data_IF_660168244994
#
_entry.id   IF_660168244994
#
_cell.length_a   1.000
_cell.length_b   1.000
_cell.length_c   1.000
_cell.angle_alpha   90.00
_cell.angle_beta   90.00
_cell.angle_gamma   90.00
#
_symmetry.space_group_name_H-M   'P 1'
#
loop_
_entity.id
_entity.type
_entity.pdbx_description
1 polymer ?
#
# COMPACT_ATOMS: atom_id res chain seq x y z
N UNK A 1 -10.06 29.26 -0.29
CA UNK A 1 -11.06 28.76 0.86
C UNK A 1 -11.30 27.09 0.16
N UNK A 2 -11.18 26.08 1.17
CA UNK A 2 -10.99 25.35 1.08
C UNK A 2 -12.86 24.61 0.17
N UNK A 3 -12.71 24.44 -1.06
CA UNK A 3 -14.09 23.75 -1.89
C UNK A 3 -14.96 22.71 -0.97
N UNK A 4 -16.32 23.12 0.03
CA UNK A 4 -16.93 22.11 0.57
C UNK A 4 -17.58 21.11 -0.69
N UNK A 5 -18.05 20.16 -0.11
CA UNK A 5 -18.90 19.26 -1.33
C UNK A 5 -19.70 19.12 -1.65
N UNK A 6 -20.33 20.76 -1.42
CA UNK A 6 -21.95 21.23 -1.79
C UNK A 6 -21.48 21.98 -2.76
N UNK A 7 -20.15 23.16 -2.49
CA UNK A 7 -19.39 23.43 -3.67
C UNK A 7 -19.36 22.85 -4.90
N UNK A 8 -18.63 22.11 -5.07
CA UNK A 8 -18.14 20.85 -5.81
C UNK A 8 -19.44 20.63 -6.52
N UNK A 9 -20.37 19.99 -6.40
CA UNK A 9 -21.60 19.75 -6.92
C UNK A 9 -22.30 20.73 -7.97
N UNK A 10 -22.48 22.07 -7.10
CA UNK A 10 -22.74 23.26 -8.09
C UNK A 10 -21.60 23.15 -9.12
N UNK A 11 -20.58 23.36 -8.70
CA UNK A 11 -19.51 23.41 -10.17
C UNK A 11 -19.54 22.62 -11.06
N UNK A 12 -19.83 20.99 -11.28
CA UNK A 12 -19.82 20.48 -11.56
C UNK A 12 -21.56 20.28 -12.77
N UNK A 13 -22.15 21.05 -11.75
CA UNK A 13 -23.92 21.53 -12.75
C UNK A 13 -23.53 22.00 -13.49
N UNK A 14 -22.87 23.25 -12.99
CA UNK A 14 -22.64 25.00 -14.00
C UNK A 14 -21.40 24.55 -14.74
N UNK A 15 -20.14 23.51 -14.85
CA UNK A 15 -19.58 23.10 -15.82
C UNK A 15 -20.69 22.01 -17.03
N UNK A 16 -21.48 21.59 -17.01
CA UNK A 16 -22.08 20.50 -17.18
C UNK A 16 -23.29 21.82 -18.89
N UNK A 17 -23.54 22.80 -17.44
CA UNK A 17 -24.32 23.57 -18.45
C UNK A 17 -23.56 24.71 -19.84
N UNK A 18 -22.35 24.85 -18.70
CA UNK A 18 -21.56 26.14 -19.57
C UNK A 18 -21.03 25.73 -21.00
N UNK A 19 -20.59 24.16 -20.76
CA UNK A 19 -20.14 23.57 -22.08
C UNK A 19 -21.20 23.67 -23.08
N UNK A 20 -22.08 23.44 -22.49
CA UNK A 20 -23.13 22.83 -23.68
C UNK A 20 -23.55 24.18 -24.64
N UNK A 21 -23.17 24.07 -26.06
CA UNK A 21 -22.68 24.73 -27.06
C UNK A 21 -24.12 25.14 -27.64
N UNK A 22 -25.17 24.14 -27.76
CA UNK A 22 -26.42 24.19 -28.11
C UNK A 22 -27.99 24.58 -28.00
N UNK A 23 -27.97 24.89 -26.29
CA UNK A 23 -28.69 25.42 -25.32
C UNK A 23 -28.01 26.51 -24.97
N UNK A 24 -28.41 27.77 -24.70
CA UNK A 24 -28.59 29.26 -23.73
C UNK A 24 -28.79 29.00 -22.51
N UNK A 25 -28.21 29.26 -21.46
CA UNK A 25 -28.57 29.21 -20.22
C UNK A 25 -28.13 30.36 -19.93
N UNK A 26 -29.40 30.75 -19.00
CA UNK A 26 -29.54 32.26 -18.51
C UNK A 26 -28.94 31.76 -17.10
N UNK A 27 -29.22 33.29 -16.37
CA UNK A 27 -28.76 32.80 -14.13
C UNK A 27 -30.14 32.09 -13.90
N UNK A 28 -31.52 32.37 -14.16
CA UNK A 28 -32.01 31.53 -13.42
C UNK A 28 -31.99 30.13 -14.17
N UNK A 29 -31.86 29.31 -15.75
CA UNK A 29 -31.51 28.13 -15.73
C UNK A 29 -30.16 27.64 -15.12
N UNK A 30 -29.69 27.88 -14.69
CA UNK A 30 -28.02 28.24 -14.09
C UNK A 30 -28.51 27.38 -12.11
N UNK A 31 -29.23 28.51 -11.78
CA UNK A 31 -29.64 28.16 -10.61
C UNK A 31 -30.40 26.92 -10.66
N UNK A 32 -31.69 26.62 -11.43
CA UNK A 32 -32.60 25.12 -11.21
C UNK A 32 -31.65 24.30 -11.82
N UNK A 33 -30.56 24.06 -12.44
CA UNK A 33 -29.34 22.88 -12.51
C UNK A 33 -28.85 22.54 -11.68
N UNK A 34 -28.71 23.95 -10.84
CA UNK A 34 -27.92 23.51 -9.51
C UNK A 34 -28.49 23.40 -8.32
N UNK A 35 -29.77 23.43 -8.68
CA UNK A 35 -30.78 22.91 -7.17
C UNK A 35 -31.36 21.88 -7.48
N UNK A 36 -31.26 21.30 -8.57
CA UNK A 36 -31.64 20.18 -9.04
C UNK A 36 -30.49 18.86 -8.69
N UNK A 37 -29.23 19.56 -8.80
CA UNK A 37 -28.22 18.49 -8.82
C UNK A 37 -28.29 18.57 -6.80
N UNK A 38 -28.39 19.51 -6.20
CA UNK A 38 -27.95 19.43 -5.07
C UNK A 38 -29.38 18.47 -4.30
N UNK A 39 -30.94 18.78 -4.87
CA UNK A 39 -31.47 17.97 -4.32
C UNK A 39 -31.49 16.39 -4.64
N UNK A 40 -30.43 16.26 -5.44
CA UNK A 40 -30.13 14.83 -5.46
C UNK A 40 -29.70 14.49 -4.62
N UNK A 41 -28.88 15.09 -3.77
CA UNK A 41 -27.86 14.46 -2.84
C UNK A 41 -28.33 15.35 -1.15
N UNK A 42 -29.80 15.14 -0.83
CA UNK A 42 -30.79 15.97 0.19
C UNK A 42 -29.93 17.25 0.65
N UNK A 43 -29.63 18.16 0.09
CA UNK A 43 -28.88 19.82 0.20
C UNK A 43 -29.80 20.34 -0.06
N UNK A 44 -29.88 21.71 0.80
CA UNK A 44 -31.12 22.46 0.76
C UNK A 44 -30.44 23.27 -0.81
N UNK A 45 -31.73 24.31 -1.29
CA UNK A 45 -31.48 25.21 -2.53
C UNK A 45 -30.78 26.30 -2.39
N UNK A 46 -30.42 26.62 -3.05
CA UNK A 46 -29.12 28.03 -3.03
C UNK A 46 -30.27 29.28 -3.47
N UNK A 47 -29.48 30.85 -3.52
CA UNK A 47 -30.36 31.60 -4.21
C UNK A 47 -29.33 31.86 -5.35
N UNK A 48 -29.78 32.92 -5.85
CA UNK A 48 -29.68 33.68 -7.16
C UNK A 48 -28.39 34.44 -6.99
N UNK A 49 -28.34 34.95 -5.50
CA UNK A 49 -26.84 35.69 -5.18
C UNK A 49 -25.44 34.64 -4.68
N UNK A 50 -26.04 33.47 -4.56
CA UNK A 50 -25.13 32.11 -4.77
C UNK A 50 -24.44 32.41 -5.83
N UNK A 51 -25.08 31.62 -6.97
CA UNK A 51 -24.58 31.42 -7.97
C UNK A 51 -24.18 32.11 -8.76
N UNK A 52 -24.47 34.05 -8.88
CA UNK A 52 -23.76 34.49 -9.71
C UNK A 52 -22.41 35.40 -8.52
N UNK A 53 -22.00 34.33 -7.56
CA UNK A 53 -20.81 34.60 -7.00
C UNK A 53 -19.91 33.41 -6.80
N UNK A 54 -20.76 32.26 -7.24
CA UNK A 54 -19.85 30.81 -7.65
C UNK A 54 -19.69 30.88 -9.20
N UNK A 55 -20.26 31.93 -10.28
CA UNK A 55 -20.15 32.05 -11.70
C UNK A 55 -18.10 32.68 -11.04
N UNK A 56 -18.32 33.65 -10.50
CA UNK A 56 -17.38 34.73 -10.82
C UNK A 56 -15.77 33.84 -9.68
N UNK A 57 -16.57 33.13 -8.84
CA UNK A 57 -15.74 32.79 -8.45
C UNK A 57 -14.69 31.39 -9.18
N UNK A 58 -15.86 30.74 -9.79
CA UNK A 58 -15.10 29.93 -11.14
C UNK A 58 -14.13 30.44 -12.19
N UNK A 59 -14.02 31.49 -12.56
CA UNK A 59 -13.24 31.71 -13.25
C UNK A 59 -11.86 31.84 -12.91
N UNK A 60 -12.05 32.23 -11.49
CA UNK A 60 -10.66 32.14 -10.08
C UNK A 60 -10.45 30.83 -10.22
N UNK A 61 -11.01 30.50 -10.08
CA UNK A 61 -10.71 28.87 -9.77
C UNK A 61 -10.25 27.88 -10.25
N UNK A 62 -10.41 28.06 -11.69
CA UNK A 62 -10.51 27.29 -12.67
C UNK A 62 -9.47 27.46 -13.83
N UNK A 63 -9.21 29.01 -13.62
CA UNK A 63 -8.26 29.76 -14.59
C UNK A 63 -8.97 29.72 -16.16
N UNK A 64 -10.34 30.18 -16.01
CA UNK A 64 -11.11 29.90 -17.17
C UNK A 64 -11.94 31.04 -17.77
N UNK A 65 -12.84 31.47 -18.25
CA UNK A 65 -13.37 32.64 -18.69
C UNK A 65 -14.58 32.66 -19.23
N UNK A 66 -15.80 33.09 -18.48
CA UNK A 66 -16.81 32.36 -18.47
C UNK A 66 -17.94 33.73 -19.63
N UNK A 67 -18.00 33.81 -20.80
CA UNK A 67 -18.61 34.50 -21.32
C UNK A 67 -19.84 34.97 -21.31
N UNK A 68 -20.35 36.32 -21.34
CA UNK A 68 -21.62 37.00 -20.86
C UNK A 68 -22.23 37.55 -22.24
N UNK A 69 -22.99 36.97 -22.62
CA UNK A 69 -23.40 37.06 -24.03
C UNK A 69 -24.81 37.63 -24.29
N UNK A 70 -25.56 38.90 -24.64
CA UNK A 70 -26.64 38.80 -24.88
C UNK A 70 -27.30 38.53 -26.32
N UNK A 71 -28.34 37.68 -25.63
CA UNK A 71 -29.86 37.46 -26.87
C UNK A 71 -30.21 38.90 -27.84
N UNK A 72 -30.90 38.07 -28.62
CA UNK A 72 -31.72 39.19 -29.41
C UNK A 72 -32.87 40.21 -28.55
N UNK A 73 -33.01 39.91 -27.42
CA UNK A 73 -33.64 40.51 -26.41
C UNK A 73 -33.23 40.87 -25.41
N UNK A 74 -32.19 41.44 -25.52
CA UNK A 74 -30.56 41.80 -23.90
C UNK A 74 -30.70 41.16 -23.30
N UNK A 75 -31.58 39.69 -22.93
CA UNK A 75 -30.81 39.14 -22.02
C UNK A 75 -29.64 38.10 -22.09
N UNK A 76 -28.70 38.01 -20.71
CA UNK A 76 -27.53 37.49 -20.92
C UNK A 76 -27.39 36.04 -20.49
N UNK A 77 -27.10 35.40 -21.50
CA UNK A 77 -26.84 33.98 -20.94
C UNK A 77 -25.07 33.78 -21.18
N UNK A 78 -25.05 32.62 -20.16
CA UNK A 78 -23.39 32.19 -20.31
C UNK A 78 -23.05 30.98 -20.31
N UNK A 79 -21.69 30.85 -21.37
CA UNK A 79 -20.72 29.43 -21.69
C UNK A 79 -19.54 29.94 -21.15
N UNK A 80 -18.80 29.09 -22.05
CA UNK A 80 -17.64 28.95 -22.02
C UNK A 80 -16.93 29.99 -22.75
N UNK A 81 -15.71 31.13 -22.81
CA UNK A 81 -15.22 31.48 -23.81
C UNK A 81 -14.54 29.95 -25.01
N UNK A 82 -13.80 29.37 -24.37
CA UNK A 82 -12.94 27.90 -24.69
C UNK A 82 -14.33 26.92 -24.70
N UNK A 83 -14.45 26.74 -26.11
CA UNK A 83 -15.69 25.67 -26.26
C UNK A 83 -15.04 24.44 -25.69
N UNK A 84 -13.96 24.13 -25.75
CA UNK A 84 -12.64 23.00 -25.48
C UNK A 84 -13.06 22.66 -24.06
N UNK A 85 -12.84 24.35 -22.80
CA UNK A 85 -12.94 23.64 -21.68
C UNK A 85 -13.85 22.75 -20.93
N UNK A 86 -13.52 22.27 -19.86
CA UNK A 86 -14.08 21.30 -19.16
C UNK A 86 -13.54 21.35 -17.45
N UNK A 87 -14.36 21.22 -16.78
CA UNK A 87 -13.82 21.04 -15.41
C UNK A 87 -13.25 20.12 -15.02
N UNK A 88 -13.83 18.44 -15.76
CA UNK A 88 -13.72 17.49 -16.03
C UNK A 88 -11.72 17.19 -16.25
N UNK A 89 -11.52 18.06 -17.22
CA UNK A 89 -10.29 18.33 -17.94
C UNK A 89 -9.32 18.91 -17.10
N UNK A 90 -9.82 19.79 -16.34
CA UNK A 90 -8.86 20.46 -16.00
C UNK A 90 -8.72 20.52 -14.07
N UNK A 91 -9.47 19.35 -13.54
CA UNK A 91 -9.11 19.07 -12.45
C UNK A 91 -7.86 18.26 -12.05
N UNK A 92 -6.74 17.87 -12.88
CA UNK A 92 -5.42 17.95 -12.10
C UNK A 92 -4.90 18.89 -12.92
N UNK A 93 -3.58 19.53 -12.82
CA UNK A 93 -2.41 20.24 -13.77
C UNK A 93 -1.84 19.17 -14.28
N UNK A 94 -1.32 19.45 -15.48
CA UNK A 94 -0.08 18.53 -15.77
C UNK A 94 0.94 17.95 -15.33
N UNK A 95 1.06 18.76 -14.00
CA UNK A 95 2.53 18.42 -12.54
C UNK A 95 1.47 17.44 -11.76
N UNK A 96 0.37 17.55 -11.74
CA UNK A 96 -0.88 16.12 -11.01
C UNK A 96 -0.82 15.05 -11.86
N UNK A 97 -1.53 15.27 -12.83
CA UNK A 97 -1.08 14.10 -14.08
C UNK A 97 -0.09 13.08 -13.79
N UNK A 98 1.47 13.72 -13.88
CA UNK A 98 2.19 13.36 -14.15
C UNK A 98 2.55 12.66 -12.77
N UNK A 99 2.74 13.03 -11.06
CA UNK A 99 2.73 12.75 -9.99
C UNK A 99 1.31 11.37 -10.39
N UNK A 100 0.24 11.36 -10.50
CA UNK A 100 -0.64 10.34 -10.86
C UNK A 100 0.22 8.81 -11.65
N UNK A 101 0.88 9.21 -12.66
CA UNK A 101 1.19 8.13 -13.64
C UNK A 101 2.38 7.74 -12.77
N UNK A 102 3.07 8.56 -12.25
CA UNK A 102 3.99 8.05 -11.11
C UNK A 102 3.09 6.82 -10.08
N UNK A 103 2.63 7.34 -9.74
CA UNK A 103 1.76 6.42 -9.07
C UNK A 103 1.03 4.86 -9.23
N UNK A 104 0.58 5.23 -10.27
CA UNK A 104 -0.15 4.16 -11.25
C UNK A 104 0.69 3.15 -11.57
N UNK A 105 2.04 3.47 -11.81
CA UNK A 105 3.29 2.76 -11.95
C UNK A 105 3.65 1.94 -10.85
N UNK A 106 3.50 2.81 -9.89
CA UNK A 106 3.93 1.91 -8.19
C UNK A 106 2.82 1.07 -7.73
N UNK A 107 1.84 1.45 -8.28
CA UNK A 107 0.84 0.41 -7.95
C UNK A 107 0.77 -0.80 -9.05
N UNK A 108 1.49 -0.66 -10.15
CA UNK A 108 1.28 -1.94 -11.27
C UNK A 108 2.27 -2.97 -10.96
N UNK A 109 3.14 -2.63 -9.83
CA UNK A 109 3.82 -3.76 -9.15
C UNK A 109 3.26 -5.14 -8.38
N UNK A 110 1.98 -4.50 -8.16
CA UNK A 110 0.76 -5.83 -7.75
C UNK A 110 -0.16 -5.98 -9.13
N UNK A 111 0.20 -5.49 -10.18
CA UNK A 111 -0.16 -6.06 -11.41
C UNK A 111 0.10 -7.80 -11.91
N UNK A 112 -0.64 -8.80 -11.79
CA UNK A 112 -0.38 -9.98 -11.92
C UNK A 112 -0.55 -10.79 -10.95
N UNK A 113 -0.70 -10.07 -9.34
CA UNK A 113 -1.50 -10.51 -8.43
C UNK A 113 -2.77 -10.97 -8.18
N UNK A 114 -3.04 -12.24 -8.05
CA UNK A 114 -4.68 -12.91 -8.80
C UNK A 114 -5.91 -11.96 -7.74
N UNK A 115 -5.39 -11.85 -6.42
CA UNK A 115 -6.26 -10.41 -5.44
C UNK A 115 -6.03 -9.51 -5.65
N UNK A 116 -4.96 -8.85 -6.59
CA UNK A 116 -4.64 -7.55 -7.39
C UNK A 116 -5.52 -7.37 -8.48
N UNK A 117 -6.50 -8.31 -9.29
CA UNK A 117 -7.02 -7.86 -10.47
C UNK A 117 -7.57 -6.70 -10.64
N UNK A 118 -8.32 -6.27 -9.48
CA UNK A 118 -9.08 -5.16 -9.20
C UNK A 118 -8.45 -3.72 -9.78
N UNK A 119 -7.49 -3.76 -9.29
CA UNK A 119 -6.53 -2.85 -9.22
C UNK A 119 -5.87 -2.73 -10.63
N UNK A 120 -5.73 -3.45 -11.25
CA UNK A 120 -5.30 -3.62 -12.79
C UNK A 120 -6.73 -3.03 -13.69
N UNK A 121 -8.32 -3.27 -13.30
CA UNK A 121 -9.33 -2.89 -13.68
C UNK A 121 -9.48 -1.12 -13.09
N UNK A 122 -9.20 -0.78 -12.30
CA UNK A 122 -8.75 0.47 -11.66
C UNK A 122 -8.03 1.25 -12.16
N UNK A 123 -6.75 0.99 -12.60
CA UNK A 123 -5.31 1.41 -13.20
C UNK A 123 -6.04 1.83 -14.60
N UNK A 124 -6.72 0.48 -15.41
CA UNK A 124 -7.30 0.61 -16.98
C UNK A 124 -8.33 1.66 -16.49
N UNK A 125 -8.90 2.05 -15.73
CA UNK A 125 -9.75 3.15 -15.81
C UNK A 125 -9.31 4.41 -15.48
N UNK A 126 -9.03 4.63 -14.53
CA UNK A 126 -8.18 5.90 -14.29
C UNK A 126 -7.57 6.61 -15.60
N UNK A 127 -6.41 5.58 -16.40
CA UNK A 127 -5.91 5.66 -17.77
C UNK A 127 -6.75 6.22 -18.93
N UNK A 128 -7.75 5.18 -18.72
CA UNK A 128 -9.11 5.75 -20.04
C UNK A 128 -9.93 6.95 -19.53
N UNK A 129 -10.03 7.55 -18.07
CA UNK A 129 -10.75 8.59 -18.05
C UNK A 129 -9.71 10.14 -17.92
N UNK A 130 -8.53 9.84 -17.65
CA UNK A 130 -7.63 10.96 -17.73
C UNK A 130 -6.65 11.08 -19.45
N UNK A 131 -7.47 9.80 -20.47
CA UNK A 131 -6.43 9.55 -21.84
C UNK A 131 -4.89 9.65 -21.55
N UNK A 132 -4.50 9.13 -20.34
CA UNK A 132 -3.08 8.79 -20.78
C UNK A 132 -2.87 7.35 -21.60
N UNK A 133 -1.66 8.11 -21.70
CA UNK A 133 -1.14 6.76 -23.02
C UNK A 133 -1.03 5.74 -22.63
N UNK A 134 -1.32 4.51 -22.76
CA UNK A 134 -1.09 3.25 -21.91
C UNK A 134 0.36 3.08 -22.61
N UNK A 135 0.80 3.65 -23.00
CA UNK A 135 2.28 2.70 -23.63
C UNK A 135 3.71 3.42 -22.89
N UNK A 136 3.85 2.95 -21.47
CA UNK A 136 4.77 3.25 -20.45
C UNK A 136 5.15 1.56 -20.43
N UNK A 137 6.27 1.11 -21.61
CA UNK A 137 6.83 0.16 -21.53
C UNK A 137 7.62 0.22 -20.04
N UNK A 138 7.79 -0.88 -18.98
CA UNK A 138 7.96 -1.25 -17.41
C UNK A 138 9.16 -1.13 -17.48
N UNK A 139 9.56 0.35 -17.35
CA UNK A 139 11.38 0.68 -17.14
C UNK A 139 11.70 0.27 -15.80
N UNK A 140 10.91 0.10 -14.89
CA UNK A 140 11.10 -0.73 -13.60
C UNK A 140 10.63 -2.06 -13.26
N UNK A 141 11.90 -2.80 -12.64
CA UNK A 141 11.78 -4.33 -12.64
C UNK A 141 11.28 -4.64 -11.16
N UNK A 142 10.73 -5.66 -10.74
CA UNK A 142 10.58 -6.19 -9.45
C UNK A 142 10.54 -7.54 -9.22
N UNK A 143 11.62 -7.86 -8.41
CA UNK A 143 11.47 -9.50 -8.03
C UNK A 143 10.26 -9.79 -7.49
N UNK A 144 9.33 -10.40 -8.88
CA UNK A 144 8.07 -10.91 -8.50
C UNK A 144 8.51 -12.84 -8.65
N UNK A 145 8.00 -13.35 -7.78
CA UNK A 145 7.95 -14.78 -7.75
C UNK A 145 6.30 -15.40 -8.45
N UNK A 146 6.35 -15.88 -9.72
CA UNK A 146 5.27 -16.27 -10.21
C UNK A 146 4.41 -17.64 -9.96
N UNK A 147 5.32 -17.82 -8.99
CA UNK A 147 5.09 -19.56 -8.63
C UNK A 147 4.60 -19.14 -6.82
N UNK A 148 4.54 -18.06 -6.30
CA UNK A 148 4.09 -18.20 -5.14
C UNK A 148 2.84 -18.38 -4.77
N UNK A 149 3.03 -19.35 -3.97
CA UNK A 149 1.64 -20.35 -3.50
C UNK A 149 0.70 -19.13 -2.28
N UNK A 150 -0.57 -19.68 -2.03
CA UNK A 150 -1.21 -19.03 -1.12
C UNK A 150 -1.38 -17.35 -1.32
N UNK A 151 -1.04 -17.07 -2.25
CA UNK A 151 -1.80 -15.48 -2.74
C UNK A 151 -2.89 -14.86 -2.86
N UNK A 152 -4.06 -16.70 -3.27
CA UNK A 152 -5.36 -16.73 -3.22
C UNK A 152 -5.66 -16.30 -1.63
N UNK A 153 -5.13 -16.60 -0.80
CA UNK A 153 -5.89 -15.70 0.22
C UNK A 153 -5.59 -14.55 0.77
N UNK A 154 -4.60 -14.10 -0.01
CA UNK A 154 -4.32 -12.68 0.50
C UNK A 154 -5.39 -11.47 0.76
N UNK A 155 -6.33 -11.48 -0.29
CA UNK A 155 -7.11 -10.60 0.14
C UNK A 155 -8.32 -11.04 0.84
N UNK A 156 -9.02 -11.98 0.92
CA UNK A 156 -9.30 -12.71 1.83
C UNK A 156 -9.46 -12.28 3.39
N UNK A 157 -8.08 -12.56 3.74
CA UNK A 157 -7.36 -12.00 4.71
C UNK A 157 -7.17 -10.97 4.97
N UNK A 158 -7.01 -10.26 4.25
CA UNK A 158 -6.70 -8.54 4.66
C UNK A 158 -8.52 -7.54 4.88
N UNK A 159 -9.53 -8.59 4.17
CA UNK A 159 -10.37 -8.28 4.28
C UNK A 159 -11.01 -8.70 5.98
N UNK A 160 -10.83 -9.73 6.44
CA UNK A 160 -10.92 -10.35 7.96
C UNK A 160 -9.89 -9.65 9.01
N UNK A 161 -9.19 -8.98 8.24
CA UNK A 161 -7.74 -7.93 9.29
C UNK A 161 -8.81 -6.90 9.33
N UNK A 162 -9.24 -6.30 8.28
CA UNK A 162 -9.73 -4.80 7.96
C UNK A 162 -11.03 -5.22 9.38
N UNK A 163 -11.83 -5.97 9.01
CA UNK A 163 -13.35 -6.02 9.31
C UNK A 163 -13.23 -6.70 10.86
N UNK A 164 -12.11 -6.71 11.35
CA UNK A 164 -12.16 -7.51 12.74
C UNK A 164 -13.29 -8.53 13.04
N UNK A 165 -12.71 -9.52 11.97
CA UNK A 165 -13.64 -10.97 11.94
C UNK A 165 -12.00 -12.09 12.63
N UNK A 166 -13.01 -13.42 12.73
CA UNK A 166 -12.25 -14.06 13.60
C UNK A 166 -12.34 -15.30 12.59
N UNK A 167 -11.54 -16.24 12.07
CA UNK A 167 -11.45 -16.95 11.04
C UNK A 167 -11.33 -18.21 11.79
N UNK A 168 -11.84 -19.57 11.04
CA UNK A 168 -11.25 -20.76 11.24
C UNK A 168 -10.69 -21.11 10.21
N UNK A 169 -9.24 -22.01 10.35
CA UNK A 169 -7.87 -22.07 9.35
C UNK A 169 -7.60 -23.44 9.15
N UNK A 170 -8.02 -24.12 8.00
CA UNK A 170 -7.25 -25.70 7.87
C UNK A 170 -5.59 -25.13 7.42
N UNK A 171 -4.83 -25.57 8.49
CA UNK A 171 -3.24 -25.49 8.21
C UNK A 171 -2.38 -26.61 7.62
N UNK A 172 -1.61 -26.82 6.76
CA UNK A 172 -0.47 -27.96 6.15
C UNK A 172 0.88 -27.48 6.75
N UNK A 173 1.55 -27.84 7.86
CA UNK A 173 2.84 -27.89 8.08
C UNK A 173 3.47 -28.57 7.09
N UNK A 174 4.45 -28.46 6.56
CA UNK A 174 5.33 -29.51 5.72
C UNK A 174 6.04 -30.70 6.32
N UNK A 175 5.87 -31.17 8.02
CA UNK A 175 6.52 -32.19 8.40
C UNK A 175 5.78 -32.81 9.37
N UNK A 176 3.78 -32.11 9.71
CA UNK A 176 2.54 -32.58 10.31
C UNK A 176 1.98 -32.58 9.88
N UNK A 177 0.61 -33.34 9.76
CA UNK A 177 -0.38 -33.31 9.47
C UNK A 177 -0.94 -31.97 9.73
N UNK A 178 -2.37 -31.89 9.02
CA UNK A 178 -2.93 -30.82 8.50
C UNK A 178 -3.57 -30.36 10.33
N UNK A 179 -4.09 -29.52 10.52
CA UNK A 179 -4.43 -29.12 11.82
C UNK A 179 -5.77 -28.01 11.67
N UNK A 180 -6.63 -27.95 12.38
CA UNK A 180 -7.59 -26.76 12.45
C UNK A 180 -7.78 -25.96 13.32
N UNK A 181 -7.94 -24.31 13.32
CA UNK A 181 -7.30 -23.42 14.37
C UNK A 181 -8.09 -22.57 14.22
N UNK A 182 -9.16 -21.76 15.25
CA UNK A 182 -9.55 -20.48 15.41
C UNK A 182 -8.66 -19.48 15.84
N UNK A 183 -8.55 -18.81 14.65
CA UNK A 183 -7.30 -17.19 14.73
C UNK A 183 -8.41 -16.00 14.52
N UNK A 184 -7.67 -14.88 15.70
CA UNK A 184 -7.85 -13.33 15.35
C UNK A 184 -6.92 -12.85 14.53
N UNK A 185 -6.73 -13.10 13.20
CA UNK A 185 -6.14 -12.46 12.08
C UNK A 185 -5.67 -10.78 12.85
N UNK A 186 -4.45 -10.60 12.42
CA UNK A 186 -3.81 -9.34 12.86
C UNK A 186 -3.08 -8.25 11.95
N UNK A 187 -1.92 -9.41 11.29
CA UNK A 187 -1.22 -8.52 10.49
C UNK A 187 -0.83 -9.54 9.05
N UNK A 188 -0.78 -8.98 8.14
CA UNK A 188 -0.16 -9.83 7.06
C UNK A 188 1.00 -9.42 6.97
N UNK A 189 2.65 -10.11 6.73
CA UNK A 189 3.62 -9.25 6.43
C UNK A 189 4.90 -10.21 5.24
N UNK A 190 5.00 -9.79 4.43
CA UNK A 190 6.06 -10.49 3.34
C UNK A 190 7.74 -10.23 4.06
N UNK A 191 8.33 -11.60 3.75
CA UNK A 191 9.44 -11.68 4.13
C UNK A 191 10.23 -12.59 2.84
N UNK A 192 10.99 -12.54 1.84
CA UNK A 192 11.73 -13.23 1.32
C UNK A 192 10.52 -13.83 0.13
N UNK A 193 10.50 -12.52 -0.23
CA UNK A 193 9.14 -13.11 -0.70
C UNK A 193 7.41 -14.24 -0.68
N UNK A 194 7.67 -14.30 0.48
CA UNK A 194 6.83 -15.49 0.75
C UNK A 194 5.83 -14.03 1.97
N UNK A 195 4.38 -14.97 2.07
CA UNK A 195 3.57 -13.97 2.97
C UNK A 195 3.84 -14.44 3.93
N UNK A 196 3.14 -13.84 5.37
CA UNK A 196 2.90 -14.71 6.83
C UNK A 196 1.58 -13.94 7.25
N UNK A 197 0.71 -14.34 7.85
CA UNK A 197 -0.21 -14.15 8.53
C UNK A 197 0.43 -14.19 9.93
N UNK A 198 0.16 -12.96 10.97
CA UNK A 198 0.65 -13.14 12.35
C UNK A 198 -1.07 -13.13 13.10
N UNK A 199 -1.66 -13.70 13.75
CA UNK A 199 -2.72 -13.98 14.06
C UNK A 199 -2.64 -14.24 15.84
N UNK A 200 -3.53 -14.33 16.66
CA UNK A 200 -3.73 -15.07 18.23
C UNK A 200 -4.55 -16.34 17.59
N UNK A 201 -4.07 -17.31 18.40
CA UNK A 201 -4.63 -18.65 18.35
C UNK A 201 -5.91 -18.82 19.53
N UNK A 202 -6.84 -18.99 19.45
CA UNK A 202 -8.00 -18.62 20.30
C UNK A 202 -8.26 -19.52 21.42
N UNK A 203 -7.45 -20.93 20.66
CA UNK A 203 -7.12 -22.27 22.10
C UNK A 203 -6.13 -22.01 22.81
N UNK A 204 -5.12 -21.59 22.46
CA UNK A 204 -3.74 -21.48 22.94
C UNK A 204 -3.60 -19.80 23.28
N UNK A 205 -4.41 -18.86 23.31
CA UNK A 205 -4.29 -17.49 23.23
C UNK A 205 -2.41 -17.14 23.36
N UNK A 206 -1.95 -17.96 22.25
CA UNK A 206 -0.55 -17.30 21.85
C UNK A 206 -0.67 -17.28 20.62
N UNK A 207 0.38 -15.86 19.78
CA UNK A 207 0.87 -15.60 18.87
C UNK A 207 1.29 -17.02 17.52
N UNK A 208 0.81 -16.95 16.55
CA UNK A 208 1.03 -17.69 15.85
C UNK A 208 1.45 -16.68 14.64
N UNK A 209 2.77 -17.46 13.58
CA UNK A 209 3.20 -16.53 12.61
C UNK A 209 2.36 -18.30 11.76
N UNK A 210 1.62 -17.83 10.83
CA UNK A 210 1.34 -18.82 9.44
C UNK A 210 1.93 -18.19 8.50
N UNK A 211 2.48 -18.95 7.30
CA UNK A 211 3.11 -18.67 5.95
C UNK A 211 1.68 -19.16 5.32
N UNK A 212 1.16 -18.15 4.21
CA UNK A 212 0.19 -18.23 3.65
C UNK A 212 0.12 -19.41 2.47
N UNK A 213 1.28 -19.93 2.39
CA UNK A 213 1.79 -21.17 1.17
C UNK A 213 1.40 -22.41 2.11
N UNK A 214 0.78 -22.28 2.76
CA UNK A 214 0.62 -23.76 3.92
C UNK A 214 -0.82 -23.37 4.32
N UNK A 215 -1.62 -22.66 3.82
CA UNK A 215 -2.87 -22.41 4.18
C UNK A 215 -3.62 -23.53 3.23
N UNK A 216 -4.78 -23.89 3.60
CA UNK A 216 -5.69 -25.06 2.66
C UNK A 216 -6.56 -24.15 2.45
N UNK A 217 -7.72 -24.18 3.37
CA UNK A 217 -8.86 -23.43 3.53
C UNK A 217 -9.21 -22.25 5.08
N UNK A 218 -9.64 -21.54 4.50
CA UNK A 218 -10.28 -20.12 5.87
C UNK A 218 -11.69 -19.97 5.36
N UNK A 219 -12.46 -20.06 6.63
CA UNK A 219 -14.19 -19.94 7.01
C UNK A 219 -14.46 -18.99 7.69
N UNK A 220 -15.15 -18.37 7.77
CA UNK A 220 -15.24 -17.12 8.83
C UNK A 220 -15.90 -17.85 10.28
N UNK A 221 -15.17 -17.64 11.61
CA UNK A 221 -15.77 -18.42 12.60
C UNK A 221 -17.09 -17.72 13.22
N UNK A 222 -17.70 -18.23 14.06
CA UNK A 222 -18.74 -17.64 14.57
C UNK A 222 -18.41 -16.86 16.19
N UNK A 223 -16.82 -16.95 16.42
CA UNK A 223 -16.57 -16.66 17.67
C UNK A 223 -16.22 -15.12 17.36
N UNK A 224 -16.43 -14.49 19.04
CA UNK A 224 -16.42 -12.83 19.00
C UNK A 224 -14.91 -12.75 18.50
N UNK A 225 -14.26 -11.82 17.25
CA UNK A 225 -12.90 -11.17 17.46
C UNK A 225 -12.51 -10.48 18.51
N UNK A 226 -11.07 -11.35 18.87
CA UNK A 226 -10.48 -10.12 20.57
C UNK A 226 -9.43 -9.37 19.77
N UNK A 227 -9.38 -7.94 19.85
CA UNK A 227 -8.58 -7.39 19.37
C UNK A 227 -6.94 -7.83 20.30
N UNK A 228 -5.70 -7.13 19.08
CA UNK A 228 -4.49 -7.14 20.07
C UNK A 228 -3.88 -5.37 20.21
N UNK A 229 -3.50 -5.64 21.58
CA UNK A 229 -3.15 -4.27 21.85
C UNK A 229 -1.85 -4.40 21.67
N UNK A 230 -0.98 -4.42 20.67
CA UNK A 230 0.25 -4.46 20.01
C UNK A 230 0.79 -3.49 18.84
N UNK A 231 1.81 -2.94 18.54
CA UNK A 231 1.98 -1.99 17.56
C UNK A 231 2.66 -3.25 16.63
N UNK A 232 1.84 -3.48 15.83
CA UNK A 232 2.64 -4.18 14.89
C UNK A 232 3.99 -3.50 13.95
N UNK A 233 4.05 -2.33 13.70
CA UNK A 233 5.13 -1.66 12.91
C UNK A 233 6.23 -2.14 13.92
N UNK A 234 5.92 -2.19 15.55
CA UNK A 234 7.43 -2.73 16.50
C UNK A 234 6.99 -4.04 16.57
N UNK A 235 6.28 -4.86 16.37
CA UNK A 235 6.51 -5.93 16.62
C UNK A 235 7.58 -6.60 16.46
N UNK A 236 8.02 -6.50 15.13
CA UNK A 236 8.87 -6.86 14.52
C UNK A 236 10.68 -6.81 14.59
N UNK A 237 10.65 -5.27 15.24
CA UNK A 237 11.51 -4.48 15.02
C UNK A 237 12.83 -5.31 15.82
N UNK A 238 12.61 -6.53 16.73
CA UNK A 238 14.14 -6.81 17.49
C UNK A 238 14.38 -8.25 16.84
N UNK A 239 13.72 -8.25 15.62
CA UNK A 239 13.91 -9.46 14.59
C UNK A 239 14.52 -9.27 13.23
N UNK A 240 15.53 -9.97 12.58
CA UNK A 240 15.68 -10.07 10.81
C UNK A 240 14.37 -11.31 10.42
N UNK A 241 13.77 -10.59 9.64
CA UNK A 241 12.43 -11.76 9.25
C UNK A 241 10.99 -11.49 9.81
N UNK A 242 10.79 -12.40 10.02
CA UNK A 242 9.48 -12.53 10.67
C UNK A 242 9.38 -13.80 11.88
N UNK A 243 10.42 -14.58 12.28
CA UNK A 243 10.12 -15.40 13.39
C UNK A 243 11.00 -14.86 14.55
N UNK A 244 9.84 -14.49 15.62
CA UNK A 244 10.23 -14.41 17.04
C UNK A 244 10.04 -15.46 17.77
N UNK A 245 11.46 -16.08 18.17
CA UNK A 245 11.41 -17.25 19.23
C UNK A 245 11.13 -16.82 20.78
N UNK A 246 9.98 -17.89 21.48
CA UNK A 246 9.38 -17.40 22.43
C UNK A 246 10.72 -17.18 23.66
N UNK A 247 10.20 -16.60 24.46
CA UNK A 247 11.07 -16.26 25.76
C UNK A 247 12.33 -15.97 25.35
N UNK A 248 12.59 -15.33 24.04
CA UNK A 248 13.84 -14.81 23.63
C UNK A 248 14.27 -13.26 23.81
N UNK A 249 15.58 -12.74 24.11
CA UNK A 249 15.75 -11.47 24.66
C UNK A 249 16.60 -10.84 23.27
N UNK A 250 16.46 -9.65 22.97
CA UNK A 250 17.66 -8.99 22.13
C UNK A 250 19.50 -9.11 22.55
N UNK A 251 20.05 -9.45 21.55
CA UNK A 251 21.82 -9.46 22.02
C UNK A 251 22.46 -8.82 21.29
N UNK A 252 23.53 -8.14 21.35
CA UNK A 252 24.43 -7.42 21.38
C UNK A 252 25.14 -8.49 20.49
N UNK A 253 25.36 -8.59 18.94
CA UNK A 253 25.61 -9.28 17.76
C UNK A 253 27.29 -8.42 17.44
N UNK A 254 27.88 -8.85 17.49
CA UNK A 254 29.54 -8.47 16.85
C UNK A 254 29.53 -9.30 15.53
N UNK A 255 29.79 -8.37 14.65
CA UNK A 255 29.72 -9.32 13.44
C UNK A 255 31.31 -8.51 12.52
N UNK A 256 32.02 -9.29 11.99
CA UNK A 256 33.50 -8.82 11.40
C UNK A 256 33.32 -9.19 9.22
N UNK A 257 33.22 -8.17 9.00
CA UNK A 257 32.97 -8.43 7.80
C UNK A 257 34.74 -8.49 6.88
N UNK A 258 34.79 -8.86 5.49
CA UNK A 258 35.75 -8.89 4.94
C UNK A 258 35.81 -6.78 4.19
N UNK A 259 36.86 -6.76 4.26
CA UNK A 259 37.10 -5.39 3.36
C UNK A 259 36.35 -4.83 2.19
N UNK A 260 36.32 -6.40 1.32
CA UNK A 260 35.02 -6.22 -0.16
C UNK A 260 34.03 -6.00 0.23
N UNK A 261 33.63 -6.63 1.52
CA UNK A 261 31.94 -6.94 1.57
C UNK A 261 31.46 -5.78 2.52
N UNK A 262 32.31 -5.26 3.72
CA UNK A 262 31.60 -3.86 4.40
C UNK A 262 31.15 -3.21 3.73
N UNK A 263 31.51 -2.48 2.36
CA UNK A 263 30.39 -1.48 1.91
C UNK A 263 29.54 -1.59 1.72
N UNK A 264 29.16 -2.74 1.20
CA UNK A 264 27.82 -3.26 0.89
C UNK A 264 26.77 -2.93 2.11
N UNK A 265 27.43 -4.24 3.11
CA UNK A 265 26.58 -3.81 4.71
C UNK A 265 26.41 -2.60 5.03
N UNK A 266 27.53 -1.74 4.44
CA UNK A 266 27.01 -0.57 4.98
C UNK A 266 25.79 0.40 4.31
N UNK A 267 25.98 0.45 3.31
CA UNK A 267 24.57 0.50 2.29
C UNK A 267 23.72 0.10 2.60
N UNK A 268 23.68 -0.92 2.76
CA UNK A 268 22.24 -2.07 3.05
C UNK A 268 22.12 -2.52 4.34
N UNK A 269 22.38 -1.44 5.26
CA UNK A 269 22.14 -2.67 6.33
C UNK A 269 21.26 -3.51 6.93
N UNK A 270 21.75 -4.45 7.85
CA UNK A 270 21.27 -5.73 8.10
C UNK A 270 20.08 -5.59 8.65
N UNK A 271 20.15 -4.29 9.94
CA UNK A 271 18.88 -4.47 10.56
C UNK A 271 18.87 -2.80 10.90
N UNK A 272 17.82 -2.16 11.51
CA UNK A 272 18.15 -0.56 11.73
C UNK A 272 18.78 -0.41 12.89
N UNK A 273 18.98 -1.19 14.15
CA UNK A 273 20.16 -1.52 14.87
C UNK A 273 21.59 -1.17 15.04
N UNK A 274 21.71 -1.66 13.12
CA UNK A 274 23.41 -1.67 13.15
C UNK A 274 24.15 -0.10 13.35
N UNK A 275 25.12 -0.43 13.91
CA UNK A 275 26.41 0.70 14.53
C UNK A 275 27.53 0.04 13.91
N UNK A 276 27.93 0.84 13.60
CA UNK A 276 29.65 0.38 13.38
C UNK A 276 31.23 0.36 14.63
N UNK A 277 31.42 -0.07 15.41
CA UNK A 277 32.37 -0.58 15.91
C UNK A 277 33.69 0.13 15.94
N UNK A 278 33.94 -1.09 14.87
CA UNK A 278 35.49 -0.50 14.28
C UNK A 278 35.59 -0.51 12.63
N UNK A 279 35.54 0.73 12.22
CA UNK A 279 35.57 0.82 10.39
C UNK A 279 36.78 0.08 9.75
N UNK A 280 38.02 -0.15 10.55
CA UNK A 280 39.25 -0.38 9.99
C UNK A 280 39.39 -1.89 10.15
N UNK A 281 39.00 -2.72 11.34
CA UNK A 281 39.08 -3.99 11.11
C UNK A 281 37.28 -4.72 10.67
N UNK A 282 36.37 -3.96 10.06
CA UNK A 282 35.25 -4.11 9.22
C UNK A 282 34.04 -4.79 10.61
N UNK A 283 34.20 -4.41 12.08
CA UNK A 283 33.36 -4.80 13.49
C UNK A 283 32.51 -3.78 12.87
N UNK A 284 31.16 -4.60 12.81
CA UNK A 284 29.86 -4.05 13.16
C UNK A 284 28.82 -4.62 14.05
N UNK A 285 28.30 -3.72 14.87
CA UNK A 285 27.12 -4.42 16.43
C UNK A 285 25.75 -4.50 15.47
N UNK A 286 25.07 -5.30 15.57
CA UNK A 286 23.16 -5.02 15.43
C UNK A 286 23.18 -5.58 16.75
N UNK A 287 21.54 -5.66 17.46
CA UNK A 287 21.33 -5.78 18.28
C UNK A 287 19.44 -6.43 17.79
N UNK A 288 19.70 -7.44 18.22
CA UNK A 288 18.26 -8.64 17.70
C UNK A 288 18.10 -9.67 18.29
N UNK A 289 17.13 -10.18 18.76
CA UNK A 289 16.72 -11.61 18.77
C UNK A 289 17.37 -12.42 17.93
N UNK A 290 18.36 -13.92 17.91
CA UNK A 290 18.92 -14.55 17.28
C UNK A 290 17.98 -15.39 17.19
N UNK A 291 17.73 -15.47 15.95
CA UNK A 291 16.67 -16.78 15.20
C UNK A 291 17.43 -17.23 13.37
N UNK A 292 16.79 -18.08 12.72
CA UNK A 292 17.15 -18.80 12.10
C UNK A 292 16.75 -17.84 10.87
N UNK A 293 16.14 -16.84 10.41
CA UNK A 293 16.63 -15.74 9.44
C UNK A 293 17.66 -15.04 9.45
N UNK A 294 18.34 -15.02 10.58
CA UNK A 294 19.67 -14.22 11.01
C UNK A 294 20.60 -15.24 10.60
N UNK A 295 20.34 -16.64 10.82
CA UNK A 295 22.05 -17.19 10.67
C UNK A 295 21.69 -17.98 9.22
N UNK A 296 20.46 -17.94 9.07
CA UNK A 296 20.44 -18.34 7.29
C UNK A 296 21.28 -16.57 6.39
N UNK A 297 20.67 -15.49 6.93
CA UNK A 297 21.36 -14.47 6.38
C UNK A 297 22.81 -14.26 6.40
N UNK A 298 23.59 -15.12 7.96
CA UNK A 298 25.01 -14.93 8.02
C UNK A 298 25.41 -15.78 6.76
N UNK A 299 25.01 -17.10 7.04
CA UNK A 299 25.40 -18.54 5.79
C UNK A 299 25.84 -17.37 4.50
N UNK A 300 24.37 -17.15 4.32
CA UNK A 300 24.48 -16.54 2.70
C UNK A 300 25.87 -15.58 2.56
N UNK A 301 26.48 -14.79 3.39
CA UNK A 301 27.42 -14.04 3.28
C UNK A 301 28.80 -14.92 3.37
N UNK A 302 29.10 -16.04 3.43
CA UNK A 302 29.63 -17.04 3.09
C UNK A 302 31.09 -17.10 3.95
N UNK A 303 32.14 -16.88 3.53
CA UNK A 303 33.20 -16.93 3.65
C UNK A 303 33.94 -15.05 4.27
N UNK A 304 32.49 -14.00 3.98
CA UNK A 304 32.33 -12.81 3.59
C UNK A 304 32.36 -12.47 5.49
N UNK A 305 31.70 -12.80 6.21
CA UNK A 305 31.39 -12.91 7.30
C UNK A 305 32.05 -13.37 8.63
N UNK A 306 32.45 -13.62 9.52
CA UNK A 306 32.71 -13.59 11.17
C UNK A 306 31.80 -13.40 11.79
N UNK A 307 31.26 -14.23 13.09
CA UNK A 307 30.00 -13.82 14.08
C UNK A 307 31.75 -13.94 15.62
N UNK A 308 31.68 -12.43 15.85
CA UNK A 308 32.79 -12.64 17.42
C UNK A 308 31.98 -12.64 18.51
N UNK A 309 30.97 -12.23 18.28
CA UNK A 309 29.61 -12.54 20.04
C UNK A 309 28.33 -11.98 19.48
N UNK A 310 27.65 -13.27 20.00
CA UNK A 310 28.05 -13.89 21.30
C UNK A 310 28.28 -15.07 20.50
N UNK A 311 29.02 -15.75 21.78
CA UNK A 311 30.09 -17.26 21.55
C UNK A 311 28.80 -18.32 21.24
N UNK A 312 27.87 -17.98 21.78
CA UNK A 312 26.57 -18.80 21.30
C UNK A 312 26.25 -19.49 19.85
N UNK A 313 26.05 -17.51 19.36
CA UNK A 313 25.59 -17.66 17.96
C UNK A 313 26.87 -18.05 17.31
N UNK A 314 28.30 -17.95 17.50
CA UNK A 314 29.59 -18.08 16.74
C UNK A 314 29.54 -19.66 16.56
N UNK A 315 28.85 -20.21 17.63
CA UNK A 315 29.79 -21.64 17.98
C UNK A 315 28.38 -22.39 17.06
N UNK A 316 26.80 -22.17 17.01
CA UNK A 316 25.94 -22.59 16.22
C UNK A 316 26.33 -22.39 14.75
N UNK A 317 27.00 -21.40 14.24
CA UNK A 317 27.08 -20.94 12.68
C UNK A 317 28.44 -21.81 12.58
N UNK A 318 29.33 -22.18 13.47
CA UNK A 318 30.57 -22.59 13.32
C UNK A 318 29.93 -24.19 13.11
N UNK A 319 29.19 -24.69 13.36
CA UNK A 319 28.65 -26.16 13.79
C UNK A 319 28.03 -26.18 11.84
N UNK A 320 27.20 -25.53 11.48
CA UNK A 320 26.37 -25.24 10.46
C UNK A 320 27.67 -25.56 9.59
N UNK A 321 28.16 -25.30 9.52
CA UNK A 321 29.49 -24.37 8.30
C UNK A 321 30.42 -25.45 8.16
N UNK A 322 30.51 -26.42 9.08
CA UNK A 322 31.11 -28.08 9.01
C UNK A 322 30.33 -29.18 8.84
N UNK A 323 29.11 -29.09 9.10
CA UNK A 323 28.27 -29.96 8.77
C UNK A 323 27.91 -30.18 6.95
N UNK A 324 28.28 -28.21 6.26
CA UNK A 324 27.92 -28.39 5.03
C UNK A 324 29.22 -28.72 4.65
N UNK A 325 30.59 -28.26 5.18
CA UNK A 325 31.76 -28.45 4.37
C UNK A 325 31.45 -30.27 4.19
N UNK A 326 30.98 -30.94 5.19
CA UNK A 326 31.00 -32.69 5.08
C UNK A 326 30.02 -33.18 4.62
N UNK A 327 29.38 -32.34 3.64
CA UNK A 327 28.44 -32.17 2.82
C UNK A 327 29.44 -32.60 1.06
N UNK A 328 30.28 -31.59 1.03
CA UNK A 328 31.46 -31.88 0.02
C UNK A 328 32.17 -32.98 0.15
N UNK A 329 32.54 -33.47 0.93
CA UNK A 329 33.57 -34.43 1.08
C UNK A 329 33.21 -35.87 0.30
#
# INVERSE_FOLDING_TARGET
>A
MPVTKQKLIRHYALDRCLRNQTRRYYVEDLLAECNKALEAVDCLPISLRTIKNDINEFETLYNTVIAHLPDSHGRIYYRYEDPQFSLQKSLLSDEEVAKLKDALLMLSRFKGLPQFEWMTELVTKIEAKLHLDAHTESVIGFETNEYLQGLEHLESLFDYICNKQTIDVTYQPYDKPSFLCTLHPYYIKQHNSRWFLLAMNNQTQKMMLMALDRIQEIHLSSIAYVPAEIDFAEYFDDVIGVTIPQDAEPQHILLRFSAHRLPYVLSKPLHHSQKIKDKAQGVIEITVIPNHELEAQLLWFGNDVEVLQPETLRQQIAEKITQMHDLYK
#
